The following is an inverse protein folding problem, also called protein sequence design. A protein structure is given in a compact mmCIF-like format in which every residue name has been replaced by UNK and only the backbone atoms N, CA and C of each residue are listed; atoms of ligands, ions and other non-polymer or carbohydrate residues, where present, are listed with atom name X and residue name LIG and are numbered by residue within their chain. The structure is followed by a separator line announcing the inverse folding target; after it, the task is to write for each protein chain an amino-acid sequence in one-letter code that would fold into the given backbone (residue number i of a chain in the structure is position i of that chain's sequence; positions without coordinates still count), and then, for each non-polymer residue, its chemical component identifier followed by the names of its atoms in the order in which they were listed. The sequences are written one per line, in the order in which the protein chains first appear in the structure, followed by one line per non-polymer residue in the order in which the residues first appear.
data_IF_582621017084
#
_entry.id   IF_582621017084
#
_cell.length_a   1.000
_cell.length_b   1.000
_cell.length_c   1.000
_cell.angle_alpha   90.00
_cell.angle_beta   90.00
_cell.angle_gamma   90.00
#
_symmetry.space_group_name_H-M   'P 1'
#
loop_
_entity.id
_entity.type
_entity.pdbx_description
1 polymer ?
#
# COMPACT_ATOMS: atom_id res chain seq x y z
N UNK A 1 -7.73 19.33 69.77
CA UNK A 1 -7.90 17.81 69.44
C UNK A 1 -7.20 17.96 67.86
N UNK A 2 -6.02 17.29 67.26
CA UNK A 2 -5.43 17.91 66.09
C UNK A 2 -6.62 16.27 65.44
N UNK A 3 -7.38 17.00 64.50
CA UNK A 3 -7.71 15.95 63.63
C UNK A 3 -6.70 15.83 62.30
N UNK A 4 -6.14 15.07 62.33
CA UNK A 4 -5.02 14.62 60.87
C UNK A 4 -5.96 13.67 60.13
N UNK A 5 -6.13 14.82 58.88
CA UNK A 5 -7.10 13.77 57.60
C UNK A 5 -6.47 13.03 56.93
N UNK A 6 -6.84 11.76 56.92
CA UNK A 6 -6.12 10.52 56.15
C UNK A 6 -5.98 11.24 54.75
N UNK A 7 -4.69 10.62 54.15
CA UNK A 7 -4.50 11.05 53.13
C UNK A 7 -5.25 10.12 52.32
N UNK A 8 -5.86 10.52 51.96
CA UNK A 8 -6.75 9.12 50.27
C UNK A 8 -6.14 8.75 50.12
N UNK A 9 -5.62 7.58 49.69
CA UNK A 9 -4.73 7.04 48.67
C UNK A 9 -4.91 7.12 47.02
N UNK A 10 -4.24 8.20 46.49
CA UNK A 10 -4.59 8.41 45.72
C UNK A 10 -4.47 7.29 44.39
N UNK A 11 -6.03 7.15 43.81
CA UNK A 11 -6.47 6.15 42.63
C UNK A 11 -4.94 5.99 41.80
N UNK A 12 -4.15 4.85 41.77
CA UNK A 12 -3.55 5.39 41.08
C UNK A 12 -3.78 5.26 39.34
N UNK A 13 -2.92 6.64 38.98
CA UNK A 13 -3.33 6.96 37.80
C UNK A 13 -3.42 5.99 36.22
N UNK A 14 -4.44 5.46 35.90
CA UNK A 14 -4.68 3.85 35.44
C UNK A 14 -3.51 4.48 34.29
N UNK A 15 -2.37 3.81 33.62
CA UNK A 15 -1.19 4.37 32.85
C UNK A 15 -1.88 4.45 31.30
N UNK A 16 -2.34 5.23 30.96
CA UNK A 16 -2.92 5.91 29.76
C UNK A 16 -2.36 4.59 28.86
N UNK A 17 -2.89 4.07 28.05
CA UNK A 17 -2.95 2.79 26.72
C UNK A 17 -1.89 3.55 25.97
N UNK A 18 -0.62 3.43 25.36
CA UNK A 18 -0.29 4.33 24.18
C UNK A 18 -1.39 3.89 23.32
N UNK A 19 -1.19 5.30 22.54
CA UNK A 19 -2.40 5.34 21.34
C UNK A 19 -1.72 4.05 20.14
N UNK A 20 -2.80 3.83 19.40
CA UNK A 20 -2.68 2.94 18.61
C UNK A 20 -2.12 3.16 17.56
N UNK A 21 -1.03 3.11 16.74
CA UNK A 21 -0.29 3.46 15.86
C UNK A 21 -0.44 2.35 14.20
N UNK A 22 -1.06 3.15 13.09
CA UNK A 22 -0.84 2.51 11.83
C UNK A 22 0.34 2.70 11.37
N UNK A 23 1.18 1.68 10.25
CA UNK A 23 2.15 2.20 9.66
C UNK A 23 1.78 1.46 8.01
N UNK A 24 1.41 2.44 6.91
CA UNK A 24 1.10 2.04 5.97
C UNK A 24 2.61 1.80 4.78
N UNK A 25 2.51 0.88 3.97
CA UNK A 25 3.31 0.95 2.91
C UNK A 25 2.70 1.04 1.69
N UNK A 26 2.69 2.35 1.36
CA UNK A 26 2.33 2.57 -0.36
C UNK A 26 2.93 2.35 -0.98
N UNK A 27 2.75 1.96 -2.16
CA UNK A 27 3.04 2.28 -3.51
C UNK A 27 2.42 3.02 -5.17
N UNK A 28 3.01 2.99 -6.59
CA UNK A 28 2.06 3.01 -7.48
C UNK A 28 1.30 2.08 -7.58
N UNK A 29 1.46 1.14 -7.32
CA UNK A 29 1.33 -0.44 -7.59
C UNK A 29 1.54 -1.05 -8.86
N UNK A 30 1.12 -2.13 -8.76
CA UNK A 30 1.48 -3.04 -9.82
C UNK A 30 0.14 -3.60 -10.33
N UNK A 31 0.52 -4.70 -11.89
CA UNK A 31 -0.69 -5.27 -12.48
C UNK A 31 -1.03 -6.60 -11.33
N UNK A 32 -2.28 -6.69 -11.40
CA UNK A 32 -2.43 -8.08 -10.26
C UNK A 32 -1.60 -9.34 -11.13
N UNK A 33 -1.78 -9.71 -12.30
CA UNK A 33 -1.39 -10.67 -13.53
C UNK A 33 -0.67 -9.97 -14.44
N UNK A 34 0.31 -11.11 -14.76
CA UNK A 34 1.49 -10.48 -15.91
C UNK A 34 0.62 -10.89 -17.26
N UNK A 35 -0.21 -10.98 -17.27
CA UNK A 35 -0.84 -11.00 -19.03
C UNK A 35 -1.81 -9.85 -19.34
N UNK A 36 -1.81 -9.54 -20.98
CA UNK A 36 -2.36 -8.50 -21.25
C UNK A 36 -3.65 -7.78 -20.25
N UNK A 37 -4.58 -8.34 -20.25
CA UNK A 37 -6.22 -8.09 -19.49
C UNK A 37 -5.43 -7.72 -18.31
N UNK A 38 -4.73 -8.08 -17.18
CA UNK A 38 -4.33 -7.72 -15.83
C UNK A 38 -3.62 -5.84 -16.12
N UNK A 39 -2.37 -6.22 -17.38
CA UNK A 39 -1.59 -5.36 -17.85
C UNK A 39 -2.43 -3.70 -17.91
N UNK A 40 -4.09 -4.28 -18.88
CA UNK A 40 -4.60 -3.56 -19.62
C UNK A 40 -5.45 -2.38 -18.08
N UNK A 41 -5.96 -3.36 -17.29
CA UNK A 41 -6.52 -2.82 -16.13
C UNK A 41 -5.80 -1.83 -15.36
N UNK A 42 -4.10 -2.25 -14.79
CA UNK A 42 -3.42 -1.58 -14.46
C UNK A 42 -2.65 0.21 -15.13
N UNK A 43 -2.82 -0.23 -16.72
CA UNK A 43 -2.41 1.22 -17.39
C UNK A 43 -3.85 2.02 -17.51
N UNK A 44 -4.76 1.60 -17.68
CA UNK A 44 -5.99 2.44 -17.12
C UNK A 44 -5.75 3.32 -16.18
N UNK A 45 -6.06 2.48 -15.02
CA UNK A 45 -5.97 3.29 -13.94
C UNK A 45 -5.28 4.12 -13.86
N UNK A 46 -3.70 3.90 -13.79
CA UNK A 46 -2.76 4.44 -13.70
C UNK A 46 -2.36 5.64 -14.78
N UNK A 47 -3.06 5.85 -15.73
CA UNK A 47 -3.58 6.80 -16.74
C UNK A 47 -4.51 7.62 -16.90
N UNK A 48 -5.15 7.23 -16.02
CA UNK A 48 -6.11 7.71 -16.31
C UNK A 48 -6.06 8.88 -14.58
N UNK A 49 -5.52 8.85 -13.59
CA UNK A 49 -5.30 9.39 -12.89
C UNK A 49 -4.59 11.10 -12.93
N UNK A 50 -5.48 12.31 -12.84
CA UNK A 50 -4.88 13.31 -12.72
C UNK A 50 -3.97 13.33 -12.26
N UNK A 51 -3.30 13.44 -11.68
CA UNK A 51 -1.85 13.07 -10.87
C UNK A 51 -0.38 12.59 -11.01
N UNK A 52 -0.79 11.80 -12.10
CA UNK A 52 0.24 11.05 -13.16
C UNK A 52 -0.04 11.90 -14.55
N UNK A 53 -1.18 12.12 -15.00
CA UNK A 53 -1.57 12.90 -16.23
C UNK A 53 -2.51 14.22 -16.39
N UNK A 54 -1.85 15.66 -16.20
CA UNK A 54 -2.67 16.48 -15.83
C UNK A 54 -3.71 16.60 -16.87
N UNK A 55 -3.08 16.32 -18.15
CA UNK A 55 -4.35 16.69 -18.89
C UNK A 55 -5.38 15.71 -19.43
N UNK A 56 -6.71 15.40 -18.95
CA UNK A 56 -7.65 14.55 -18.09
C UNK A 56 -8.79 15.15 -19.86
N UNK A 57 -8.31 16.08 -20.64
CA UNK A 57 -9.28 16.34 -22.16
C UNK A 57 -9.99 15.14 -22.25
N UNK A 58 -10.76 15.51 -23.40
CA UNK A 58 -11.61 14.46 -24.70
C UNK A 58 -10.27 13.84 -25.68
N UNK A 59 -9.50 14.49 -25.72
CA UNK A 59 -8.45 13.93 -26.91
C UNK A 59 -7.25 12.60 -25.98
N UNK A 60 -6.96 13.18 -24.77
CA UNK A 60 -6.35 12.15 -23.86
C UNK A 60 -6.88 11.16 -24.03
N UNK A 61 -8.53 11.58 -23.37
CA UNK A 61 -9.24 9.95 -23.22
C UNK A 61 -9.51 9.11 -24.46
N UNK A 62 -9.45 9.65 -25.75
CA UNK A 62 -9.73 9.01 -26.89
C UNK A 62 -7.81 8.19 -27.41
N UNK A 63 -6.82 9.35 -26.90
CA UNK A 63 -5.74 8.34 -27.20
C UNK A 63 -5.49 7.01 -26.20
N UNK A 64 -5.90 7.13 -25.35
CA UNK A 64 -5.91 6.41 -23.85
C UNK A 64 -6.71 5.04 -24.58
N UNK A 65 -7.78 5.20 -24.68
CA UNK A 65 -8.74 4.17 -25.07
C UNK A 65 -8.46 3.43 -26.67
N UNK A 66 -7.99 4.51 -27.25
CA UNK A 66 -8.05 4.16 -28.95
C UNK A 66 -6.52 3.58 -28.88
N UNK A 67 -5.90 4.20 -28.57
CA UNK A 67 -4.65 4.10 -28.95
C UNK A 67 -3.11 2.64 -28.05
N UNK A 68 -3.58 3.84 -26.86
CA UNK A 68 -2.17 2.58 -25.60
C UNK A 68 -3.11 1.53 -25.06
N UNK A 69 -4.56 1.77 -24.98
CA UNK A 69 -4.79 0.38 -23.89
C UNK A 69 -5.02 -1.11 -25.06
N UNK A 70 -4.70 -0.48 -26.43
CA UNK A 70 -5.24 -1.30 -27.81
C UNK A 70 -3.69 -2.35 -27.67
N UNK A 71 -2.70 -1.58 -28.12
CA UNK A 71 -1.42 -2.05 -27.92
C UNK A 71 -0.68 -2.19 -27.25
N UNK A 72 -0.44 -1.31 -26.20
CA UNK A 72 0.89 -1.38 -24.97
C UNK A 72 0.83 -2.22 -23.71
N UNK A 73 -0.70 -2.98 -23.66
CA UNK A 73 -0.60 -3.94 -22.50
C UNK A 73 0.03 -5.46 -23.07
N UNK A 74 0.39 -5.59 -24.54
CA UNK A 74 0.70 -6.56 -25.09
C UNK A 74 1.82 -6.84 -24.51
N UNK A 75 2.81 -5.67 -25.03
CA UNK A 75 4.24 -5.61 -25.32
C UNK A 75 4.28 -5.12 -23.87
N UNK A 76 4.02 -4.81 -22.77
CA UNK A 76 3.98 -4.42 -21.39
C UNK A 76 3.96 -6.06 -20.65
N UNK A 77 3.07 -6.92 -20.94
CA UNK A 77 2.71 -8.27 -20.49
C UNK A 77 4.24 -9.15 -20.37
N UNK A 78 4.70 -9.16 -21.72
CA UNK A 78 5.87 -9.85 -21.76
C UNK A 78 6.73 -9.45 -20.93
N UNK A 79 6.95 -7.82 -20.93
CA UNK A 79 7.97 -7.56 -19.50
C UNK A 79 7.57 -7.87 -18.44
N UNK A 80 6.42 -8.10 -18.00
CA UNK A 80 6.33 -8.56 -16.70
C UNK A 80 6.12 -10.01 -16.64
N UNK A 81 6.04 -10.38 -16.94
CA UNK A 81 6.36 -12.04 -17.57
C UNK A 81 7.82 -12.62 -17.25
N UNK A 82 8.68 -11.95 -17.83
CA UNK A 82 10.05 -12.40 -17.73
C UNK A 82 10.31 -12.17 -16.31
N UNK A 83 10.10 -11.09 -15.80
CA UNK A 83 10.11 -11.00 -14.11
C UNK A 83 9.41 -11.34 -13.20
N UNK A 84 8.46 -12.21 -13.59
CA UNK A 84 7.04 -12.31 -12.66
C UNK A 84 7.57 -13.25 -11.97
N UNK A 85 7.29 -13.08 -10.45
CA UNK A 85 7.55 -14.11 -9.31
C UNK A 85 6.21 -15.50 -9.32
N UNK A 86 6.61 -16.39 -9.95
CA UNK A 86 5.86 -17.64 -10.50
C UNK A 86 5.47 -18.22 -9.36
N UNK A 87 6.19 -18.08 -8.04
CA UNK A 87 5.91 -19.22 -6.37
C UNK A 87 5.34 -18.53 -6.09
N UNK A 88 5.32 -17.02 -5.91
CA UNK A 88 4.13 -16.24 -4.83
C UNK A 88 2.37 -15.62 -6.17
N UNK A 89 3.42 -15.79 -7.28
CA UNK A 89 1.96 -15.20 -8.32
C UNK A 89 2.07 -13.64 -8.34
N UNK A 90 2.86 -13.21 -8.13
CA UNK A 90 3.09 -11.92 -7.47
C UNK A 90 4.25 -10.98 -8.67
N UNK A 91 3.75 -9.63 -9.26
CA UNK A 91 5.02 -8.83 -9.13
C UNK A 91 6.37 -8.82 -9.06
N UNK A 92 7.44 -8.53 -8.55
CA UNK A 92 8.46 -8.07 -7.87
C UNK A 92 8.08 -6.75 -7.04
N UNK A 93 7.47 -5.55 -7.27
CA UNK A 93 7.17 -4.79 -6.54
C UNK A 93 6.06 -5.17 -5.58
N UNK A 94 4.86 -6.19 -5.41
CA UNK A 94 4.42 -6.43 -4.55
C UNK A 94 5.08 -7.68 -3.60
N UNK A 95 5.53 -8.45 -4.30
CA UNK A 95 6.87 -9.28 -3.51
C UNK A 95 7.85 -8.91 -2.61
N UNK A 96 8.30 -7.78 -2.99
CA UNK A 96 9.18 -7.17 -1.88
C UNK A 96 8.69 -6.06 -0.75
N UNK A 97 7.65 -5.33 -1.50
CA UNK A 97 6.72 -4.35 -0.63
C UNK A 97 6.12 -5.16 0.37
N UNK A 98 5.76 -6.28 0.48
CA UNK A 98 5.17 -7.42 1.05
C UNK A 98 6.17 -7.95 2.14
N UNK A 99 7.32 -8.53 1.61
CA UNK A 99 8.24 -8.90 2.52
C UNK A 99 8.97 -7.98 3.42
N UNK A 100 9.02 -6.48 2.78
CA UNK A 100 9.45 -4.56 3.60
C UNK A 100 8.20 -5.00 4.79
N UNK A 101 6.94 -5.43 4.50
CA UNK A 101 6.05 -5.01 5.65
C UNK A 101 6.16 -6.06 6.60
N UNK A 102 6.48 -7.38 6.21
CA UNK A 102 6.45 -8.54 7.01
C UNK A 102 7.73 -8.51 7.97
N UNK A 103 8.84 -7.69 7.24
CA UNK A 103 10.47 -7.25 8.15
C UNK A 103 10.11 -6.24 9.07
N UNK A 104 9.48 -4.89 8.60
CA UNK A 104 8.83 -3.71 9.31
C UNK A 104 8.62 -4.61 10.60
N UNK A 105 7.14 -5.45 10.57
CA UNK A 105 5.99 -5.78 11.64
C UNK A 105 7.20 -6.03 12.75
N UNK A 106 8.09 -7.45 11.97
CA UNK A 106 9.35 -8.29 12.89
C UNK A 106 9.88 -7.36 14.11
N UNK A 107 10.54 -6.30 13.12
CA UNK A 107 11.24 -5.26 13.92
C UNK A 107 10.72 -4.40 14.79
N UNK A 108 9.36 -3.89 14.69
CA UNK A 108 8.55 -3.46 15.38
C UNK A 108 7.71 -4.59 16.60
N UNK A 109 8.19 -5.47 16.68
CA UNK A 109 7.33 -6.24 17.34
C UNK A 109 7.20 -6.59 18.91
N UNK A 110 8.70 -5.54 19.36
CA UNK A 110 8.25 -4.99 20.74
C UNK A 110 7.13 -3.88 21.02
N UNK A 111 6.93 -3.27 20.45
CA UNK A 111 5.97 -2.22 20.25
C UNK A 111 4.57 -2.68 19.88
N UNK A 112 3.95 -3.10 21.14
CA UNK A 112 2.20 -3.66 21.31
C UNK A 112 1.26 -2.64 20.80
N UNK A 113 1.59 -1.33 20.25
CA UNK A 113 0.98 -0.37 19.89
C UNK A 113 0.70 0.01 18.72
N UNK A 114 1.72 -0.96 17.74
CA UNK A 114 2.03 -0.23 16.62
C UNK A 114 1.84 -1.59 15.54
N UNK A 115 0.62 -1.68 14.61
CA UNK A 115 0.45 -2.23 13.33
C UNK A 115 0.97 -1.84 12.00
N UNK A 116 1.51 -3.03 11.60
CA UNK A 116 2.39 -2.66 9.80
C UNK A 116 1.70 -3.25 9.23
N UNK A 117 0.92 -2.50 7.99
CA UNK A 117 0.08 -2.88 6.71
C UNK A 117 0.97 -3.00 5.46
#
# INVERSE_FOLDING_TARGET
MNSVLPLETAKPATRSALPRVGVLLINLGTPDTADAPGVRIYLKEFLSDARVIEDQGLIWKLVLNGIILRSRPRTKALDYQKIWNNERNESPLKTITRSQSDKLAAALADRDNVVVD
#
